data_IF_479401801817
#
_entry.id   IF_479401801817
#
_cell.length_a   1.000
_cell.length_b   1.000
_cell.length_c   1.000
_cell.angle_alpha   90.00
_cell.angle_beta   90.00
_cell.angle_gamma   90.00
#
_symmetry.space_group_name_H-M   'P 1'
#
loop_
_entity.id
_entity.type
_entity.pdbx_description
1 polymer ?
#
# COMPACT_ATOMS: atom_id res chain seq x y z
N UNK A 1 30.87 -25.74 -10.17
CA UNK A 1 29.50 -26.14 -10.34
C UNK A 1 29.02 -25.59 -11.77
N UNK A 2 28.87 -26.15 -12.38
CA UNK A 2 28.87 -24.75 -13.96
C UNK A 2 27.91 -23.98 -13.63
N UNK A 3 27.51 -22.92 -13.25
CA UNK A 3 26.46 -21.62 -13.46
C UNK A 3 25.77 -21.63 -14.68
N UNK A 4 24.49 -22.21 -14.54
CA UNK A 4 23.71 -22.77 -15.43
C UNK A 4 22.92 -21.16 -15.60
N UNK A 5 23.13 -20.55 -17.30
CA UNK A 5 22.97 -19.66 -17.34
C UNK A 5 21.30 -19.39 -17.82
N UNK A 6 20.57 -18.76 -17.32
CA UNK A 6 18.94 -18.99 -18.07
C UNK A 6 18.83 -16.82 -18.64
N UNK A 7 18.27 -17.62 -19.68
CA UNK A 7 17.73 -16.20 -20.42
C UNK A 7 16.48 -16.04 -20.59
N UNK A 8 16.24 -15.14 -19.88
CA UNK A 8 14.58 -14.29 -19.87
C UNK A 8 14.78 -14.05 -20.97
N UNK A 9 13.29 -13.54 -21.99
CA UNK A 9 13.41 -13.06 -23.42
C UNK A 9 11.95 -12.19 -22.49
N UNK A 10 11.47 -11.25 -23.27
CA UNK A 10 10.03 -10.33 -22.67
C UNK A 10 9.08 -11.05 -23.05
N UNK A 11 9.28 -11.53 -24.40
CA UNK A 11 8.37 -12.61 -24.64
C UNK A 11 7.67 -13.56 -23.73
N UNK A 12 8.81 -14.15 -22.76
CA UNK A 12 8.40 -14.80 -21.31
C UNK A 12 7.52 -14.52 -20.36
N UNK A 13 7.64 -13.22 -20.16
CA UNK A 13 6.76 -12.39 -19.07
C UNK A 13 5.04 -12.33 -19.67
N UNK A 14 4.48 -13.14 -18.67
CA UNK A 14 2.87 -13.44 -19.35
C UNK A 14 2.13 -12.64 -17.87
N UNK A 15 1.17 -11.50 -18.15
CA UNK A 15 0.15 -10.87 -18.06
C UNK A 15 -0.82 -11.95 -17.42
N UNK A 16 -1.39 -11.69 -16.28
CA UNK A 16 -2.46 -12.58 -15.40
C UNK A 16 -3.73 -12.32 -16.41
N UNK A 17 -4.29 -13.89 -16.74
CA UNK A 17 -5.52 -13.90 -17.08
C UNK A 17 -6.93 -13.59 -16.20
N UNK A 18 -7.95 -13.26 -16.48
CA UNK A 18 -8.98 -12.97 -16.58
C UNK A 18 -9.31 -14.08 -14.97
N UNK A 19 -9.25 -14.79 -15.26
CA UNK A 19 -9.52 -16.49 -14.72
C UNK A 19 -8.67 -16.83 -13.71
N UNK A 20 -7.42 -16.49 -13.04
CA UNK A 20 -6.02 -16.43 -12.54
C UNK A 20 -6.67 -14.92 -11.62
N UNK A 21 -7.27 -13.88 -11.83
CA UNK A 21 -7.61 -12.62 -11.11
C UNK A 21 -8.47 -13.19 -10.73
N UNK A 22 -9.45 -13.83 -11.11
CA UNK A 22 -11.15 -13.89 -10.70
C UNK A 22 -10.55 -14.74 -9.13
N UNK A 23 -9.90 -16.00 -9.04
CA UNK A 23 -9.82 -16.89 -8.50
C UNK A 23 -8.99 -16.01 -6.87
N UNK A 24 -8.39 -15.15 -7.20
CA UNK A 24 -7.68 -14.34 -6.23
C UNK A 24 -8.57 -13.59 -6.01
N UNK A 25 -9.61 -12.54 -6.20
CA UNK A 25 -10.37 -11.88 -5.96
C UNK A 25 -11.57 -12.70 -5.14
N UNK A 26 -11.89 -13.58 -5.20
CA UNK A 26 -12.59 -14.02 -4.74
C UNK A 26 -12.36 -14.32 -3.09
N UNK A 27 -11.37 -14.19 -3.02
CA UNK A 27 -10.33 -14.66 -1.25
C UNK A 27 -10.24 -12.89 -0.76
N UNK A 28 -10.40 -12.02 -1.46
CA UNK A 28 -10.13 -11.03 -0.61
C UNK A 28 -11.14 -9.86 -0.97
N UNK A 29 -10.56 -9.10 0.31
CA UNK A 29 -12.03 -8.02 0.37
C UNK A 29 -12.01 -6.84 -0.70
N UNK A 30 -12.86 -5.93 -0.89
CA UNK A 30 -12.70 -4.69 -2.27
C UNK A 30 -12.26 -3.59 -1.03
N UNK A 31 -11.31 -3.02 -1.33
CA UNK A 31 -11.05 -1.62 -1.38
C UNK A 31 -11.90 -0.74 -1.88
N UNK A 32 -13.16 -0.22 -0.54
CA UNK A 32 -13.92 1.16 -0.92
C UNK A 32 -13.34 2.57 -0.52
N UNK A 33 -14.07 3.39 -1.36
CA UNK A 33 -14.25 4.68 -0.84
C UNK A 33 -14.98 4.91 -0.12
N UNK A 34 -15.15 6.48 0.25
CA UNK A 34 -16.25 6.56 1.46
C UNK A 34 -17.82 7.01 0.75
N UNK A 35 -17.93 7.54 0.04
CA UNK A 35 -19.17 7.79 -1.01
C UNK A 35 -19.28 9.48 -1.00
N UNK A 36 -18.27 10.18 -0.59
CA UNK A 36 -18.79 11.74 -0.26
C UNK A 36 -19.07 12.36 -1.68
N UNK A 37 -20.42 12.63 -1.65
CA UNK A 37 -20.93 13.48 -2.97
C UNK A 37 -20.81 15.04 -2.34
N UNK A 38 -20.63 15.75 -3.82
CA UNK A 38 -20.90 17.34 -3.54
C UNK A 38 -22.27 17.64 -4.30
N UNK A 39 -23.22 18.08 -3.83
CA UNK A 39 -24.40 19.21 -4.56
C UNK A 39 -22.71 19.78 -5.51
N UNK A 40 -23.79 20.00 -6.44
CA UNK A 40 -23.42 21.12 -7.12
C UNK A 40 -23.29 22.27 -6.94
N UNK A 41 -21.90 22.77 -7.10
CA UNK A 41 -21.71 23.93 -6.38
C UNK A 41 -22.78 25.27 -6.47
N UNK A 42 -23.07 25.67 -7.99
CA UNK A 42 -23.99 26.33 -8.26
C UNK A 42 -25.55 26.20 -7.86
N UNK A 43 -26.04 24.88 -7.63
CA UNK A 43 -27.15 24.42 -6.90
C UNK A 43 -27.56 24.77 -5.40
N UNK A 44 -26.02 24.46 -4.87
CA UNK A 44 -25.99 25.03 -3.51
C UNK A 44 -25.96 25.91 -3.02
N UNK A 45 -25.43 26.80 -3.82
CA UNK A 45 -25.51 28.34 -3.79
C UNK A 45 -26.80 29.13 -3.99
N UNK A 46 -27.30 28.52 -4.88
CA UNK A 46 -28.47 29.07 -5.19
C UNK A 46 -29.46 29.11 -4.34
N UNK A 47 -29.94 27.96 -3.83
CA UNK A 47 -30.50 27.44 -2.47
C UNK A 47 -30.28 27.89 -1.11
N UNK A 48 -29.70 28.56 -1.13
CA UNK A 48 -28.97 29.05 0.02
C UNK A 48 -29.16 28.28 1.52
N UNK A 49 -28.92 27.11 1.11
CA UNK A 49 -28.62 25.95 1.81
C UNK A 49 -28.16 25.67 2.88
N UNK A 50 -26.70 25.78 2.26
CA UNK A 50 -25.34 26.10 2.66
C UNK A 50 -24.71 26.98 2.43
N UNK A 51 -24.09 27.61 3.71
CA UNK A 51 -22.70 28.44 3.24
C UNK A 51 -21.33 27.91 2.60
N UNK A 52 -21.18 28.72 1.87
CA UNK A 52 -19.84 28.51 0.37
C UNK A 52 -18.93 27.97 1.35
N UNK A 53 -18.23 27.56 2.40
CA UNK A 53 -17.07 27.22 3.23
C UNK A 53 -17.67 25.62 3.37
N UNK A 54 -19.14 25.41 3.52
CA UNK A 54 -19.49 23.78 3.68
C UNK A 54 -19.13 22.95 2.08
N UNK A 55 -19.57 24.04 0.89
CA UNK A 55 -20.24 23.58 -0.21
C UNK A 55 -18.16 23.39 -0.60
N UNK A 56 -17.58 24.27 -0.32
CA UNK A 56 -16.36 24.44 -0.74
C UNK A 56 -15.47 22.80 0.27
N UNK A 57 -15.84 22.48 1.60
CA UNK A 57 -15.54 21.32 2.27
C UNK A 57 -15.86 20.28 1.52
N UNK A 58 -17.45 19.92 0.88
CA UNK A 58 -18.12 18.91 0.48
C UNK A 58 -17.30 18.77 -0.67
N UNK A 59 -17.12 19.45 -1.60
CA UNK A 59 -16.23 19.31 -2.76
C UNK A 59 -15.00 19.07 -2.76
N UNK A 60 -14.46 19.40 -1.86
CA UNK A 60 -12.97 18.81 -1.48
C UNK A 60 -13.39 17.56 -0.99
N UNK A 61 -14.23 17.38 -0.56
CA UNK A 61 -13.79 15.98 0.34
C UNK A 61 -14.21 14.46 -0.78
N UNK A 62 -15.19 14.80 -1.61
CA UNK A 62 -15.52 14.28 -3.09
C UNK A 62 -14.59 14.07 -4.12
N UNK A 63 -13.58 15.16 -3.57
CA UNK A 63 -11.97 15.00 -4.65
C UNK A 63 -11.52 14.30 -4.13
N UNK A 64 -11.27 14.35 -2.71
CA UNK A 64 -10.07 13.62 -2.21
C UNK A 64 -10.55 11.87 -1.87
N UNK A 65 -11.55 11.76 -2.15
CA UNK A 65 -12.62 10.45 -2.04
C UNK A 65 -12.52 9.92 -3.38
N UNK A 66 -12.47 10.35 -4.47
CA UNK A 66 -12.07 9.53 -5.84
C UNK A 66 -10.20 9.75 -5.78
N UNK A 67 -9.92 10.21 -5.31
CA UNK A 67 -8.56 10.01 -5.32
C UNK A 67 -8.00 9.15 -4.54
N UNK A 68 -8.66 8.55 -3.59
CA UNK A 68 -8.65 7.69 -2.31
C UNK A 68 -8.92 6.30 -3.19
N UNK A 69 -10.37 6.09 -3.79
CA UNK A 69 -10.80 5.31 -4.43
C UNK A 69 -9.85 4.79 -5.92
N UNK A 70 -9.26 5.81 -6.65
CA UNK A 70 -8.33 5.79 -7.65
C UNK A 70 -7.04 4.92 -7.10
N UNK A 71 -6.59 5.17 -6.11
CA UNK A 71 -5.38 5.28 -4.98
C UNK A 71 -5.65 3.44 -4.81
N UNK A 72 -7.21 3.20 -4.16
CA UNK A 72 -7.12 1.86 -3.49
C UNK A 72 -7.14 0.94 -5.01
N UNK A 73 -7.70 1.15 -5.75
CA UNK A 73 -7.96 0.35 -7.14
C UNK A 73 -6.41 0.24 -7.99
N UNK A 74 -5.56 0.98 -7.37
CA UNK A 74 -3.95 0.69 -7.90
C UNK A 74 -3.05 -0.04 -6.61
N UNK A 75 -3.67 -0.25 -5.94
CA UNK A 75 -3.07 -1.13 -5.16
C UNK A 75 -3.25 -2.42 -4.67
N UNK A 76 -4.96 -2.80 -5.37
CA UNK A 76 -5.21 -3.74 -5.28
C UNK A 76 -5.17 -4.48 -6.71
N UNK A 77 -4.95 -3.81 -8.06
CA UNK A 77 -4.22 -4.38 -9.06
C UNK A 77 -2.84 -4.79 -8.73
N UNK A 78 -2.39 -4.23 -7.59
CA UNK A 78 -0.54 -4.46 -8.23
C UNK A 78 -0.54 -6.21 -6.88
N UNK A 79 -1.83 -6.06 -5.76
CA UNK A 79 -2.21 -6.73 -4.99
C UNK A 79 -2.79 -8.05 -5.96
N UNK A 80 -3.56 -8.04 -6.51
CA UNK A 80 -3.68 -9.20 -7.31
C UNK A 80 -3.13 -9.37 -8.32
N UNK A 81 -2.01 -8.91 -9.13
CA UNK A 81 -1.00 -9.56 -10.22
C UNK A 81 -0.10 -10.17 -9.07
N UNK A 82 0.39 -9.59 -7.92
CA UNK A 82 1.44 -10.20 -7.25
C UNK A 82 1.40 -11.32 -6.98
N UNK A 83 -0.06 -11.54 -6.17
CA UNK A 83 -0.63 -13.18 -5.76
C UNK A 83 -1.05 -13.86 -6.73
N UNK A 84 -1.13 -13.74 -8.60
CA UNK A 84 -1.37 -14.53 -9.61
C UNK A 84 -0.11 -15.46 -9.82
N UNK A 85 1.36 -14.29 -9.68
CA UNK A 85 2.54 -14.65 -9.50
C UNK A 85 2.78 -15.95 -8.72
N UNK A 86 2.49 -15.39 -7.66
CA UNK A 86 2.75 -16.48 -6.46
C UNK A 86 2.45 -17.86 -7.31
N UNK A 87 1.12 -17.55 -7.09
CA UNK A 87 0.02 -18.63 -7.31
C UNK A 87 0.12 -19.15 -8.43
N UNK A 88 1.06 -19.09 -9.42
CA UNK A 88 1.96 -19.76 -10.48
C UNK A 88 2.98 -20.37 -9.86
N UNK A 89 3.36 -20.48 -9.00
CA UNK A 89 4.36 -21.28 -8.24
C UNK A 89 5.84 -20.75 -8.52
N UNK A 90 6.91 -20.77 -7.27
CA UNK A 90 7.92 -20.71 -7.36
C UNK A 90 8.46 -21.07 -6.33
N UNK A 91 9.44 -22.04 -5.82
CA UNK A 91 10.10 -22.44 -4.47
C UNK A 91 10.65 -20.73 -3.79
N UNK A 92 10.50 -20.98 -2.35
CA UNK A 92 11.74 -19.83 -1.63
C UNK A 92 12.94 -20.22 -1.53
N UNK A 93 13.50 -21.27 -2.15
CA UNK A 93 14.88 -21.51 -2.32
C UNK A 93 15.34 -21.45 -3.94
N UNK A 94 16.05 -20.67 -4.15
CA UNK A 94 16.46 -20.33 -5.11
C UNK A 94 17.26 -21.43 -5.97
N UNK A 95 18.11 -21.92 -5.70
CA UNK A 95 18.54 -23.55 -5.75
C UNK A 95 17.47 -24.62 -6.82
N UNK A 96 16.43 -24.69 -6.30
CA UNK A 96 15.09 -25.65 -6.84
C UNK A 96 14.57 -24.54 -8.01
N UNK A 97 15.16 -23.32 -8.56
CA UNK A 97 14.21 -22.59 -9.64
C UNK A 97 14.53 -23.28 -10.99
N UNK A 98 13.65 -23.35 -11.80
CA UNK A 98 13.72 -23.88 -13.09
C UNK A 98 13.27 -22.51 -13.78
N UNK A 99 13.36 -22.50 -15.21
CA UNK A 99 13.07 -21.06 -16.27
C UNK A 99 11.60 -20.52 -15.68
N UNK A 100 10.74 -21.28 -15.40
CA UNK A 100 9.22 -20.38 -15.17
C UNK A 100 9.63 -19.91 -13.74
N UNK A 101 9.98 -20.35 -12.98
CA UNK A 101 10.25 -19.76 -11.86
C UNK A 101 10.80 -18.43 -11.75
N UNK A 102 11.72 -18.05 -12.31
CA UNK A 102 12.52 -17.46 -12.07
C UNK A 102 11.36 -16.34 -13.23
N UNK A 103 11.40 -16.57 -14.10
CA UNK A 103 9.70 -15.22 -14.32
C UNK A 103 8.68 -14.73 -13.25
N UNK A 104 8.06 -16.12 -12.92
CA UNK A 104 7.22 -15.80 -11.99
C UNK A 104 7.74 -15.04 -10.92
N UNK A 105 8.57 -15.38 -10.24
CA UNK A 105 9.60 -14.51 -9.23
C UNK A 105 9.73 -12.89 -9.44
N UNK A 106 10.37 -12.67 -10.47
CA UNK A 106 10.76 -11.35 -10.91
C UNK A 106 9.49 -10.65 -10.86
N UNK A 107 8.40 -11.58 -12.03
CA UNK A 107 7.07 -10.07 -11.60
C UNK A 107 6.46 -10.44 -10.26
N UNK A 108 6.87 -11.19 -9.48
CA UNK A 108 5.97 -11.15 -8.14
C UNK A 108 6.80 -9.93 -6.67
N UNK A 109 8.46 -9.97 -7.02
CA UNK A 109 8.73 -9.02 -6.35
C UNK A 109 8.51 -7.44 -7.12
N UNK A 110 8.29 -7.61 -8.41
CA UNK A 110 8.41 -6.40 -9.03
C UNK A 110 6.74 -5.63 -8.16
N UNK A 111 5.42 -6.32 -8.65
CA UNK A 111 4.64 -6.20 -8.18
C UNK A 111 4.58 -6.02 -6.23
N UNK A 112 5.13 -6.60 -5.92
CA UNK A 112 5.25 -6.28 -4.46
C UNK A 112 5.95 -5.27 -3.99
N UNK A 113 7.12 -4.88 -4.58
CA UNK A 113 7.71 -3.41 -4.50
C UNK A 113 6.47 -2.66 -4.55
N UNK A 114 5.99 -2.40 -6.08
CA UNK A 114 5.33 -1.54 -6.03
C UNK A 114 3.84 -1.14 -5.28
N UNK A 115 3.47 -2.76 -4.60
CA UNK A 115 2.29 -2.49 -3.52
C UNK A 115 2.93 -1.72 -2.29
N UNK A 116 3.92 -2.07 -2.19
CA UNK A 116 4.36 -1.08 -1.01
C UNK A 116 4.53 0.45 -1.01
N UNK A 117 4.91 0.81 -2.24
CA UNK A 117 4.95 2.17 -2.92
C UNK A 117 3.46 2.73 -2.79
N UNK A 118 2.26 1.56 -3.20
CA UNK A 118 0.67 2.45 -3.33
C UNK A 118 0.20 2.58 -1.89
N UNK A 119 0.28 1.26 -0.96
CA UNK A 119 0.39 1.02 0.36
C UNK A 119 0.64 2.41 0.53
N UNK A 120 1.61 2.81 0.90
CA UNK A 120 2.08 4.42 1.25
C UNK A 120 1.43 6.09 0.74
N UNK A 121 1.16 5.52 -0.66
CA UNK A 121 0.52 7.01 -1.23
C UNK A 121 -1.38 6.80 -0.45
N UNK A 122 -1.84 5.41 -0.23
CA UNK A 122 -3.10 5.63 -0.12
C UNK A 122 -3.26 5.93 1.69
N UNK A 123 -2.42 5.19 2.39
CA UNK A 123 -2.14 5.93 3.75
C UNK A 123 -2.18 7.65 3.23
N UNK A 124 -1.06 8.49 2.61
CA UNK A 124 -1.34 9.52 2.47
C UNK A 124 -2.27 10.52 1.90
N UNK A 125 -3.73 10.10 1.55
CA UNK A 125 -4.42 10.20 0.51
C UNK A 125 -5.27 10.28 1.69
N UNK A 126 -5.39 9.24 2.34
CA UNK A 126 -6.38 9.14 3.60
C UNK A 126 -6.09 9.91 4.28
N UNK A 127 -4.71 10.42 4.80
CA UNK A 127 -4.62 11.48 5.78
C UNK A 127 -5.04 13.28 4.91
N UNK A 128 -4.90 13.03 3.90
CA UNK A 128 -5.50 14.38 3.23
C UNK A 128 -7.17 15.08 3.12
N UNK A 129 -7.67 13.41 3.02
CA UNK A 129 -9.62 12.93 3.49
C UNK A 129 -9.33 13.66 4.60
N UNK A 130 -8.87 13.37 5.74
CA UNK A 130 -8.75 13.68 7.12
C UNK A 130 -8.79 14.77 7.26
N UNK A 131 -7.77 15.36 6.60
CA UNK A 131 -7.32 17.13 7.10
C UNK A 131 -8.33 17.92 6.61
N UNK A 132 -9.30 17.40 5.28
CA UNK A 132 -10.51 18.58 4.83
C UNK A 132 -11.65 17.91 5.74
N UNK A 133 -12.31 16.77 6.33
CA UNK A 133 -12.99 16.40 7.16
C UNK A 133 -13.20 17.08 8.42
N UNK A 134 -12.05 17.28 9.04
CA UNK A 134 -11.45 17.81 10.15
C UNK A 134 -11.49 19.00 10.33
N UNK A 135 -11.09 19.57 8.85
CA UNK A 135 -10.62 20.89 8.75
C UNK A 135 -9.51 21.68 9.26
N UNK A 136 -8.47 20.90 9.05
CA UNK A 136 -7.29 20.93 10.17
C UNK A 136 -6.64 21.59 9.75
N UNK A 137 -6.78 22.30 8.32
CA UNK A 137 -5.63 22.91 8.06
C UNK A 137 -4.53 22.89 7.22
N UNK A 138 -4.10 21.33 6.95
CA UNK A 138 -2.66 21.56 6.53
C UNK A 138 -2.30 21.76 5.39
N UNK A 139 -1.74 22.21 4.68
CA UNK A 139 -1.23 22.35 3.21
C UNK A 139 -1.20 20.98 2.67
N UNK A 140 -1.76 20.84 1.34
CA UNK A 140 -1.48 19.71 0.84
C UNK A 140 0.09 18.97 0.35
N UNK A 141 0.85 19.98 0.06
CA UNK A 141 2.18 19.72 0.23
C UNK A 141 2.51 19.23 0.83
N UNK A 142 2.61 19.69 2.88
CA UNK A 142 3.41 19.76 3.41
C UNK A 142 2.32 18.31 4.65
N UNK A 143 1.44 18.38 4.33
CA UNK A 143 0.85 17.35 4.62
C UNK A 143 1.36 15.78 4.66
N UNK A 144 1.53 15.05 6.20
CA UNK A 144 2.11 13.72 6.16
C UNK A 144 0.81 13.31 7.40
N UNK A 145 0.60 11.53 6.73
CA UNK A 145 -0.44 10.88 7.85
C UNK A 145 -0.51 11.23 9.35
N UNK A 146 1.29 11.95 9.55
CA UNK A 146 1.34 11.29 11.37
C UNK A 146 1.18 12.35 12.19
N UNK A 147 1.27 13.48 10.59
CA UNK A 147 0.81 14.90 11.66
C UNK A 147 -0.76 15.15 11.64
N UNK A 148 -1.22 14.07 10.74
CA UNK A 148 -3.03 14.55 11.33
C UNK A 148 -3.64 13.52 12.11
N UNK A 149 -3.00 12.48 12.24
CA UNK A 149 -3.14 11.47 13.02
C UNK A 149 -2.82 12.44 14.97
N UNK A 150 -1.82 12.86 14.56
CA UNK A 150 -1.50 13.58 16.27
C UNK A 150 -2.92 14.83 16.51
N UNK A 151 -3.75 14.92 15.39
CA UNK A 151 -4.77 16.32 15.41
C UNK A 151 -6.08 15.86 15.40
N UNK A 152 -6.59 14.53 15.28
CA UNK A 152 -7.52 13.77 14.78
C UNK A 152 -8.49 14.03 16.07
N UNK A 153 -9.24 14.94 16.10
CA UNK A 153 -10.55 14.94 17.86
C UNK A 153 -11.28 13.78 18.04
N UNK A 154 -11.61 13.15 17.24
CA UNK A 154 -12.27 11.67 17.48
C UNK A 154 -11.43 11.04 17.95
N UNK A 155 -11.47 10.29 19.26
CA UNK A 155 -10.94 9.31 19.84
C UNK A 155 -11.08 8.01 18.83
N UNK A 156 -12.53 7.56 18.62
CA UNK A 156 -12.77 6.67 18.05
C UNK A 156 -11.78 6.46 16.31
N UNK A 157 -12.00 7.27 16.27
CA UNK A 157 -11.40 7.24 14.37
C UNK A 157 -9.97 7.13 14.71
N UNK A 158 -9.11 7.99 16.17
CA UNK A 158 -7.42 7.88 16.42
C UNK A 158 -7.22 6.46 16.26
N UNK A 159 -8.25 5.85 17.69
CA UNK A 159 -7.73 4.55 17.88
C UNK A 159 -7.87 3.35 16.86
N UNK A 160 -8.62 3.85 15.92
CA UNK A 160 -8.61 2.88 14.30
C UNK A 160 -7.55 2.82 14.00
N UNK A 161 -6.84 3.97 13.85
CA UNK A 161 -5.72 4.17 12.87
C UNK A 161 -4.57 4.14 13.92
N UNK A 162 -4.49 3.98 14.41
CA UNK A 162 -3.57 3.65 15.97
C UNK A 162 -2.87 2.23 15.73
N UNK A 163 -4.58 1.41 15.62
CA UNK A 163 -4.55 -0.06 15.81
C UNK A 163 -4.17 -0.85 14.41
N UNK A 164 -4.42 0.15 13.25
CA UNK A 164 -4.21 -0.41 12.03
C UNK A 164 -2.68 0.36 11.48
N UNK A 165 -2.21 1.05 12.30
CA UNK A 165 -0.66 1.20 11.62
C UNK A 165 0.20 0.19 13.15
N UNK A 166 -0.46 0.00 13.95
CA UNK A 166 0.02 -1.45 14.83
C UNK A 166 0.43 -2.76 13.86
N UNK A 167 -1.25 -3.05 13.43
CA UNK A 167 -1.04 -4.31 12.25
C UNK A 167 -0.22 -4.34 11.19
N UNK A 168 0.23 -2.85 10.18
CA UNK A 168 1.21 -2.50 9.20
C UNK A 168 2.58 -2.09 9.52
N UNK A 169 2.67 -2.02 10.55
CA UNK A 169 4.21 -1.59 10.83
C UNK A 169 5.28 -2.52 10.32
N UNK A 170 5.44 -3.30 10.11
CA UNK A 170 6.35 -4.43 9.22
C UNK A 170 6.04 -4.21 7.53
N UNK A 171 4.56 -3.52 7.50
CA UNK A 171 4.66 -3.22 5.98
C UNK A 171 5.34 -2.22 5.71
N UNK A 172 5.37 -0.79 6.85
CA UNK A 172 5.87 0.49 6.70
C UNK A 172 7.74 -0.06 6.84
N UNK A 173 8.07 -0.66 7.36
CA UNK A 173 9.74 -1.33 7.25
C UNK A 173 9.71 -2.12 5.91
N UNK A 174 8.98 -2.70 5.21
CA UNK A 174 9.57 -3.12 4.03
C UNK A 174 9.37 -2.52 3.08
N UNK A 175 8.21 -1.45 3.21
CA UNK A 175 8.22 0.20 2.40
C UNK A 175 9.73 0.94 2.48
N UNK A 176 10.35 0.85 3.30
CA UNK A 176 11.01 2.15 3.30
C UNK A 176 12.44 1.32 3.28
N UNK A 177 12.66 -0.31 3.28
CA UNK A 177 13.66 -0.75 2.50
C UNK A 177 14.13 -1.02 1.37
N UNK A 178 12.64 -0.92 0.24
CA UNK A 178 12.49 -1.14 -0.89
C UNK A 178 13.06 0.69 -1.44
N UNK A 179 12.48 1.68 -0.46
CA UNK A 179 13.04 2.99 -1.03
C UNK A 179 14.13 3.29 -0.84
N UNK A 180 14.88 3.33 0.60
CA UNK A 180 15.87 4.07 1.36
C UNK A 180 17.15 2.53 1.70
N UNK A 181 16.39 1.76 1.75
CA UNK A 181 17.86 0.40 2.07
C UNK A 181 17.69 -0.26 1.31
N UNK A 182 18.90 -1.56 1.53
CA UNK A 182 18.31 -2.85 0.82
C UNK A 182 17.64 -3.58 0.53
N UNK A 183 16.69 -3.63 -0.93
CA UNK A 183 15.56 -4.55 -1.19
C UNK A 183 15.78 -5.81 -0.03
N UNK A 184 14.43 -6.40 0.41
CA UNK A 184 14.38 -6.84 1.63
C UNK A 184 14.23 -8.12 0.85
N UNK A 185 13.94 -8.41 -0.66
CA UNK A 185 13.76 -9.75 -1.78
C UNK A 185 15.02 -10.21 -2.15
N UNK A 186 16.25 -9.49 -1.85
CA UNK A 186 17.21 -9.69 -1.97
C UNK A 186 18.13 -10.10 -0.82
N UNK A 187 19.31 -10.83 -1.23
CA UNK A 187 20.41 -10.86 0.04
C UNK A 187 21.36 -9.90 -0.76
N UNK A 188 21.90 -9.67 0.96
CA UNK A 188 22.76 -8.29 1.01
C UNK A 188 23.99 -8.96 0.72
N UNK A 189 24.84 -8.99 -0.32
CA UNK A 189 26.06 -9.63 -0.83
C UNK A 189 27.64 -8.73 -0.51
N UNK A 190 26.81 -7.45 -0.13
CA UNK A 190 28.34 -6.78 0.54
C UNK A 190 29.16 -6.80 1.15
N UNK A 191 30.53 -6.60 0.97
CA UNK A 191 31.54 -6.80 2.18
C UNK A 191 31.48 -5.79 3.19
N UNK A 192 31.51 -6.52 4.35
CA UNK A 192 31.88 -5.78 5.64
C UNK A 192 33.56 -6.05 5.74
N UNK A 193 33.76 -5.09 6.80
CA UNK A 193 35.25 -4.50 7.22
C UNK A 193 34.37 -4.21 8.82
N UNK A 194 35.24 -5.44 9.56
CA UNK A 194 34.95 -5.24 11.02
C UNK A 194 36.43 -5.12 11.90
N UNK A 195 36.52 -4.23 12.74
CA UNK A 195 37.71 -3.38 13.92
C UNK A 195 37.40 -4.38 15.14
N UNK A 196 38.63 -5.12 14.82
CA UNK A 196 38.68 -6.17 16.11
C UNK A 196 39.98 -5.97 17.21
N UNK A 197 40.13 -4.88 17.72
CA UNK A 197 41.20 -4.16 18.26
C UNK A 197 42.27 -3.93 17.04
N UNK A 198 43.66 -4.24 16.84
CA UNK A 198 44.19 -3.36 15.55
C UNK A 198 44.00 -4.51 14.43
N UNK A 199 43.21 -5.14 14.51
CA UNK A 199 42.93 -6.32 13.13
C UNK A 199 42.16 -5.90 12.54
N UNK A 200 41.88 -5.83 11.22
CA UNK A 200 41.23 -5.79 10.45
C UNK A 200 40.45 -6.85 9.71
N UNK A 201 38.94 -7.20 10.13
CA UNK A 201 38.40 -8.31 9.31
C UNK A 201 37.46 -8.47 8.25
N UNK A 202 38.50 -8.73 7.02
CA UNK A 202 36.98 -8.46 5.87
C UNK A 202 36.07 -9.62 5.87
N UNK A 203 35.09 -9.49 5.40
CA UNK A 203 34.03 -10.82 5.16
C UNK A 203 32.72 -10.22 4.65
N UNK A 204 31.75 -11.21 4.30
CA UNK A 204 30.76 -10.56 3.54
C UNK A 204 29.61 -10.53 4.53
N UNK A 205 28.79 -9.51 4.22
CA UNK A 205 27.41 -9.47 4.77
C UNK A 205 26.75 -10.44 4.16
N UNK A 206 26.35 -11.66 5.04
CA UNK A 206 25.55 -12.57 4.01
C UNK A 206 24.23 -12.62 5.35
N UNK A 207 23.65 -11.70 4.87
CA UNK A 207 22.70 -11.29 5.67
C UNK A 207 21.09 -11.82 4.76
N UNK A 208 20.03 -12.91 5.88
CA UNK A 208 18.76 -13.66 5.42
C UNK A 208 18.13 -12.39 4.81
N UNK A 209 17.60 -12.77 3.68
CA UNK A 209 16.51 -11.97 2.50
C UNK A 209 15.38 -12.46 3.37
N UNK A 210 13.99 -11.42 3.13
CA UNK A 210 12.80 -11.87 3.46
C UNK A 210 12.45 -13.17 2.06
N UNK A 211 11.99 -14.18 2.76
CA UNK A 211 11.69 -14.76 1.45
C UNK A 211 9.94 -14.43 1.00
N UNK A 212 9.88 -14.88 -0.19
CA UNK A 212 8.36 -14.54 -1.14
C UNK A 212 7.34 -14.72 -0.13
N UNK A 213 7.65 -15.98 0.44
CA UNK A 213 6.24 -16.67 1.09
C UNK A 213 5.74 -15.86 2.21
N UNK A 214 6.65 -15.42 3.20
CA UNK A 214 6.62 -14.34 3.92
C UNK A 214 6.39 -12.99 3.61
N UNK A 215 6.89 -12.20 2.51
CA UNK A 215 6.38 -11.28 1.90
C UNK A 215 4.63 -11.42 1.03
N UNK A 216 4.64 -12.66 0.53
CA UNK A 216 3.30 -12.39 0.17
C UNK A 216 2.32 -12.65 1.49
N UNK A 217 2.32 -12.73 3.19
CA UNK A 217 1.38 -12.79 3.68
C UNK A 217 1.63 -11.95 4.42
N UNK A 218 2.55 -10.71 4.57
CA UNK A 218 2.47 -9.68 4.79
C UNK A 218 1.33 -8.94 3.69
N UNK A 219 1.86 -8.96 2.45
CA UNK A 219 0.78 -8.33 1.28
C UNK A 219 -0.70 -8.64 1.95
N UNK A 220 -0.92 -9.76 1.96
CA UNK A 220 -2.13 -10.09 2.40
C UNK A 220 -2.48 -10.04 3.50
N UNK A 221 -2.47 -9.66 4.66
CA UNK A 221 -2.74 -9.60 6.31
C UNK A 221 -2.72 -8.01 6.28
N UNK A 222 -1.76 -7.02 4.98
CA UNK A 222 -1.87 -5.22 5.05
C UNK A 222 -3.38 -5.26 4.52
N UNK A 223 -3.36 -6.01 3.56
CA UNK A 223 -4.82 -5.72 2.61
C UNK A 223 -5.95 -6.08 3.41
N UNK A 224 -6.37 -7.44 3.82
CA UNK A 224 -6.85 -6.71 4.79
C UNK A 224 -7.44 -6.25 6.07
N UNK A 225 -6.52 -5.68 6.82
CA UNK A 225 -6.16 -4.64 7.50
C UNK A 225 -6.56 -3.16 6.77
N UNK A 226 -6.38 -3.10 5.75
CA UNK A 226 -6.64 -2.10 4.89
C UNK A 226 -8.23 -1.52 4.44
N UNK A 227 -8.80 -2.90 4.45
CA UNK A 227 -10.15 -3.10 4.31
C UNK A 227 -10.97 -2.84 5.59
N UNK A 228 -10.48 -3.29 6.18
CA UNK A 228 -11.15 -3.11 7.59
C UNK A 228 -10.89 -1.54 8.49
N UNK A 229 -9.95 -0.93 7.99
CA UNK A 229 -9.74 0.31 8.77
C UNK A 229 -10.96 1.32 7.60
N UNK A 230 -10.77 1.03 6.42
CA UNK A 230 -11.71 2.02 5.71
C UNK A 230 -13.35 1.64 5.59
N UNK A 231 -13.49 0.26 6.34
CA UNK A 231 -14.77 -0.37 6.88
C UNK A 231 -15.29 0.42 7.90
N UNK A 232 -14.64 0.43 9.13
CA UNK A 232 -14.41 0.79 10.20
C UNK A 232 -14.60 2.37 10.19
N UNK A 233 -13.61 3.08 9.20
CA UNK A 233 -13.70 4.72 9.15
C UNK A 233 -15.13 5.46 8.25
N UNK A 234 -15.62 4.46 7.50
CA UNK A 234 -17.20 4.60 6.62
C UNK A 234 -17.70 4.71 7.76
N UNK A 235 -18.35 3.80 8.63
CA UNK A 235 -19.27 4.06 9.66
C UNK A 235 -19.12 5.70 10.61
N UNK A 236 -17.28 5.69 10.85
CA UNK A 236 -17.19 6.69 11.81
C UNK A 236 -17.36 8.21 11.70
N UNK A 237 -17.06 8.23 10.06
CA UNK A 237 -17.06 9.45 9.34
C UNK A 237 -18.50 9.62 8.35
N UNK A 238 -19.38 9.01 8.86
CA UNK A 238 -20.54 9.55 7.87
C UNK A 238 -20.15 11.07 7.52
N UNK A 239 -21.13 11.10 6.16
CA UNK A 239 -21.42 12.43 5.31
C UNK A 239 -21.91 13.03 5.74
N UNK A 240 -21.48 14.55 6.74
CA UNK A 240 -22.84 15.41 7.37
C UNK A 240 -23.60 15.67 5.75
N UNK A 241 -24.74 15.30 5.56
CA UNK A 241 -25.59 15.90 4.14
C UNK A 241 -26.14 17.19 5.18
N UNK A 242 -25.83 18.44 5.09
CA UNK A 242 -26.83 19.64 5.57
C UNK A 242 -27.94 18.85 5.10
N UNK A 243 -28.66 19.17 6.16
CA UNK A 243 -30.44 18.64 6.01
C UNK A 243 -31.33 19.36 4.86
N UNK A 244 -31.77 18.85 4.02
CA UNK A 244 -32.87 19.19 3.30
C UNK A 244 -33.91 19.47 3.99
#
# INVERSE_FOLDING_TARGET
VPKKTIIIKASDYRYPSRDELREVYKTNPDLHAFGYMSAYPMIALISMKKGIKEVHRDDHLQYWDRVLLNRNGMLSRTYYNAMVHYMRGFPDDESAFEHEHYINRIQFDQYAEIFYYHFSTVKDTLGQLLNVYYSMGFDVAKMFFKNVLAKIPDQAVSKAIMDFNVLTEITTEYRNSFTHRTPINYPDSRSTIDHTGDSLIYGSANHNFVKSSVIRDNMESTFIALAGLLDTLKMLLPQKIGGI
#
